data_IF_792453956963
#
_entry.id   IF_792453956963
#
_cell.length_a   1.000
_cell.length_b   1.000
_cell.length_c   1.000
_cell.angle_alpha   90.00
_cell.angle_beta   90.00
_cell.angle_gamma   90.00
#
_symmetry.space_group_name_H-M   'P 1'
#
loop_
_entity.id
_entity.type
_entity.pdbx_description
1 polymer ?
#
# COMPACT_ATOMS: atom_id res chain seq x y z
N UNK A 1 4.93 17.16 -69.81
CA UNK A 1 6.02 17.41 -69.57
C UNK A 1 6.22 17.16 -67.92
N UNK A 2 7.49 16.75 -67.65
CA UNK A 2 7.84 16.07 -66.30
C UNK A 2 7.96 17.25 -64.82
N UNK A 3 7.61 16.89 -63.36
CA UNK A 3 8.37 17.63 -63.11
C UNK A 3 7.49 17.45 -61.63
N UNK A 4 7.52 15.81 -60.54
CA UNK A 4 8.90 15.38 -59.58
C UNK A 4 8.94 16.49 -58.42
N UNK A 5 8.54 16.37 -57.40
CA UNK A 5 8.73 16.33 -55.87
C UNK A 5 8.98 17.69 -55.35
N UNK A 6 8.43 17.85 -54.38
CA UNK A 6 8.92 17.47 -52.77
C UNK A 6 8.14 17.45 -51.80
N UNK A 7 8.25 16.28 -50.60
CA UNK A 7 7.90 16.30 -49.46
C UNK A 7 7.92 17.94 -48.50
N UNK A 8 7.37 18.26 -47.59
CA UNK A 8 7.75 19.10 -46.67
C UNK A 8 6.34 18.63 -45.29
N UNK A 9 6.66 18.40 -44.45
CA UNK A 9 6.08 17.63 -43.21
C UNK A 9 5.55 18.92 -42.80
N UNK A 10 4.28 18.51 -41.99
CA UNK A 10 3.86 19.67 -41.39
C UNK A 10 3.60 18.80 -39.88
N UNK A 11 4.23 18.74 -38.92
CA UNK A 11 3.71 17.72 -37.88
C UNK A 11 2.73 19.01 -37.32
N UNK A 12 1.36 17.87 -36.68
CA UNK A 12 0.07 18.57 -36.20
C UNK A 12 0.32 17.93 -34.97
N UNK A 13 0.91 18.58 -33.92
CA UNK A 13 0.95 18.06 -32.80
C UNK A 13 -0.75 18.19 -32.25
N UNK A 14 -1.31 17.23 -32.19
CA UNK A 14 -2.75 16.90 -31.60
C UNK A 14 -2.29 16.03 -30.08
N UNK A 15 -2.34 17.47 -29.19
CA UNK A 15 -3.17 17.31 -27.64
C UNK A 15 -4.57 16.78 -27.54
N UNK A 16 -4.50 15.39 -27.53
CA UNK A 16 -5.64 15.20 -26.80
C UNK A 16 -4.84 13.63 -25.74
N UNK A 17 -5.13 14.30 -24.65
CA UNK A 17 -4.86 13.73 -23.15
C UNK A 17 -6.10 12.28 -23.34
N UNK A 18 -5.45 11.50 -24.01
CA UNK A 18 -6.61 10.65 -23.40
C UNK A 18 -5.77 9.04 -22.99
N UNK A 19 -4.93 8.62 -21.89
CA UNK A 19 -4.55 7.57 -21.40
C UNK A 19 -5.98 7.25 -20.39
N UNK A 20 -6.29 5.81 -21.25
CA UNK A 20 -7.14 5.18 -20.86
C UNK A 20 -6.37 5.05 -18.96
N UNK A 21 -7.54 5.03 -18.21
CA UNK A 21 -7.73 4.03 -17.04
C UNK A 21 -6.11 3.16 -16.33
N UNK A 22 -5.59 4.02 -15.84
CA UNK A 22 -5.00 3.71 -14.70
C UNK A 22 -6.36 3.81 -13.63
N UNK A 23 -6.84 2.86 -13.15
CA UNK A 23 -7.31 2.67 -11.72
C UNK A 23 -6.01 2.44 -10.75
N UNK A 24 -5.34 3.29 -9.96
CA UNK A 24 -4.64 3.25 -8.77
C UNK A 24 -5.31 3.05 -7.65
N UNK A 25 -6.40 2.04 -7.61
CA UNK A 25 -6.70 1.15 -6.43
C UNK A 25 -5.31 0.97 -5.77
N UNK A 26 -4.64 1.77 -5.17
CA UNK A 26 -3.40 1.56 -4.56
C UNK A 26 -2.59 2.96 -3.67
N UNK A 27 -3.31 3.70 -3.58
CA UNK A 27 -3.27 4.86 -2.84
C UNK A 27 -3.88 5.58 -2.49
N UNK A 28 -4.97 4.75 -0.91
CA UNK A 28 -5.76 5.65 -0.47
C UNK A 28 -4.91 6.11 1.20
N UNK A 29 -4.17 7.13 0.38
CA UNK A 29 -3.98 8.28 1.42
C UNK A 29 -5.26 9.62 1.51
N UNK A 30 -6.62 8.43 1.93
CA UNK A 30 -7.27 9.37 1.82
C UNK A 30 -8.19 9.11 3.25
N UNK A 31 -7.98 9.42 4.64
CA UNK A 31 -8.79 8.81 5.66
C UNK A 31 -8.81 7.72 6.23
N UNK A 32 -7.61 6.59 5.56
CA UNK A 32 -6.92 5.59 6.41
C UNK A 32 -6.63 5.54 7.86
N UNK A 33 -7.16 4.89 8.58
CA UNK A 33 -6.39 4.49 10.31
C UNK A 33 -5.53 3.70 10.20
N UNK A 34 -4.29 4.37 11.25
CA UNK A 34 -2.90 3.57 10.84
C UNK A 34 -3.05 2.30 12.22
N UNK A 35 -3.21 1.08 12.30
CA UNK A 35 -3.01 0.32 13.02
C UNK A 35 -1.65 -0.11 13.60
N UNK A 36 -0.98 0.84 14.54
CA UNK A 36 0.07 0.81 15.00
C UNK A 36 0.89 -0.24 16.05
N UNK A 37 1.48 -1.11 16.16
CA UNK A 37 1.99 -2.34 16.87
C UNK A 37 3.47 -1.75 17.52
N UNK A 38 3.28 -2.23 18.67
CA UNK A 38 4.50 -1.81 19.54
C UNK A 38 5.16 -3.06 20.30
N UNK A 39 6.67 -3.26 20.77
CA UNK A 39 6.60 -4.00 21.37
C UNK A 39 6.93 -3.99 22.68
N UNK A 40 7.72 -4.63 24.19
CA UNK A 40 7.16 -3.56 25.02
C UNK A 40 7.86 -2.97 26.17
N UNK A 41 9.20 -3.01 24.87
CA UNK A 41 9.58 -1.30 25.30
C UNK A 41 9.07 -0.64 25.02
N UNK A 42 8.08 -0.58 24.13
CA UNK A 42 7.51 0.63 23.32
C UNK A 42 7.75 0.94 22.21
N UNK A 43 8.67 0.27 21.41
CA UNK A 43 9.05 0.46 20.05
C UNK A 43 8.03 0.05 18.48
N UNK A 44 8.26 0.96 18.07
CA UNK A 44 7.37 0.68 16.85
C UNK A 44 7.98 -0.53 16.35
N UNK A 45 7.44 -1.44 16.10
CA UNK A 45 7.75 -2.63 15.14
C UNK A 45 6.86 -3.08 13.96
N UNK A 46 5.91 -2.57 13.77
CA UNK A 46 4.97 -2.63 12.47
C UNK A 46 3.69 -1.54 12.54
N UNK A 47 3.08 -1.37 10.95
CA UNK A 47 2.09 -1.04 11.13
C UNK A 47 0.89 -1.44 9.86
N UNK A 48 -0.24 -1.26 9.99
CA UNK A 48 -0.99 -1.75 9.14
C UNK A 48 -1.83 -0.34 8.75
N UNK A 49 -1.92 -0.01 7.35
CA UNK A 49 -2.85 1.06 6.82
C UNK A 49 -4.23 0.29 6.05
N UNK A 50 -5.04 0.86 7.05
CA UNK A 50 -6.16 0.36 7.26
C UNK A 50 -7.77 1.07 6.19
N UNK A 51 -8.35 0.97 5.52
CA UNK A 51 -9.13 1.09 4.33
C UNK A 51 -10.46 2.38 5.57
N UNK A 52 -10.44 2.08 6.55
CA UNK A 52 -11.68 2.88 7.79
C UNK A 52 -11.52 2.40 8.94
N UNK A 53 -11.79 3.68 9.69
CA UNK A 53 -11.50 3.46 11.09
C UNK A 53 -12.49 2.39 11.87
N UNK A 54 -13.53 1.87 11.83
CA UNK A 54 -14.61 1.16 12.21
C UNK A 54 -13.49 -0.22 12.13
N UNK A 55 -13.11 -0.82 11.04
CA UNK A 55 -12.12 -1.64 10.90
C UNK A 55 -11.09 -1.40 11.55
N UNK A 56 -10.27 -0.63 11.94
CA UNK A 56 -9.19 -0.45 12.58
C UNK A 56 -8.97 -0.68 14.25
N UNK A 57 -10.33 -0.39 14.42
CA UNK A 57 -11.11 -0.72 15.66
C UNK A 57 -11.65 -1.95 16.10
N UNK A 58 -11.77 -2.24 15.42
CA UNK A 58 -12.52 -4.17 15.38
C UNK A 58 -11.18 -5.12 15.59
N UNK A 59 -10.02 -4.05 14.60
CA UNK A 59 -8.71 -5.06 14.95
C UNK A 59 -7.63 -4.89 16.13
N UNK A 60 -7.82 -3.21 16.46
CA UNK A 60 -7.35 -2.52 17.70
C UNK A 60 -8.05 -3.70 19.21
N UNK A 61 -9.60 -3.36 19.08
CA UNK A 61 -10.01 -4.53 19.86
C UNK A 61 -9.59 -6.48 20.04
N UNK A 62 -9.36 -6.58 18.76
CA UNK A 62 -8.69 -8.09 18.74
C UNK A 62 -7.21 -8.28 19.63
N UNK A 63 -6.42 -6.96 19.38
CA UNK A 63 -4.90 -7.23 19.36
C UNK A 63 -4.68 -6.73 21.05
N UNK A 64 -5.64 -6.04 21.90
CA UNK A 64 -5.64 -5.64 22.89
C UNK A 64 -4.66 -4.86 23.23
N UNK A 65 -3.34 -4.64 24.19
CA UNK A 65 -2.61 -3.62 24.06
C UNK A 65 -1.48 -3.19 23.21
N UNK A 66 -1.57 -4.81 22.44
CA UNK A 66 -0.40 -4.26 21.53
C UNK A 66 -0.01 -3.56 20.40
N UNK A 67 -1.41 -3.37 20.09
CA UNK A 67 -1.58 -2.18 18.60
C UNK A 67 -2.11 -1.07 19.42
N UNK A 68 -2.00 0.08 18.23
CA UNK A 68 -3.58 0.98 18.07
C UNK A 68 -3.65 1.91 17.29
N UNK A 69 -4.99 2.16 16.79
CA UNK A 69 -5.68 2.92 15.69
C UNK A 69 -5.09 4.46 16.20
N UNK A 70 -4.82 4.86 14.94
CA UNK A 70 -3.77 6.28 15.04
C UNK A 70 -3.97 7.04 13.63
N UNK A 71 -4.49 8.17 13.83
CA UNK A 71 -4.23 9.03 12.55
C UNK A 71 -3.46 9.37 12.18
N UNK A 72 -1.97 9.41 12.42
CA UNK A 72 -0.84 9.43 11.66
C UNK A 72 -0.06 8.61 11.94
N UNK A 73 0.61 7.87 10.80
CA UNK A 73 1.15 6.91 10.17
C UNK A 73 2.33 7.15 11.06
N UNK A 74 2.87 5.83 12.03
CA UNK A 74 4.39 5.96 12.54
C UNK A 74 5.51 6.35 11.75
N UNK A 75 6.51 6.76 12.50
CA UNK A 75 7.83 6.87 11.78
C UNK A 75 8.83 5.77 11.67
N UNK A 76 10.21 5.62 11.27
CA UNK A 76 10.93 4.72 11.25
C UNK A 76 10.81 3.31 10.52
N UNK A 77 9.86 3.11 9.98
CA UNK A 77 9.86 1.73 8.99
C UNK A 77 9.62 2.34 7.74
N UNK A 78 10.90 0.82 7.59
CA UNK A 78 11.95 1.04 6.49
C UNK A 78 11.64 -0.43 5.60
N UNK A 79 10.21 -0.99 6.00
CA UNK A 79 9.65 -2.08 4.65
C UNK A 79 8.46 -2.26 4.60
N UNK A 80 8.02 -2.72 3.73
CA UNK A 80 6.80 -3.14 3.21
C UNK A 80 6.00 -4.06 2.66
N UNK A 81 5.02 -4.64 2.50
CA UNK A 81 4.29 -5.31 2.18
C UNK A 81 2.45 -5.36 2.00
N UNK A 82 2.29 -6.13 0.76
CA UNK A 82 0.71 -5.73 0.42
C UNK A 82 0.09 -7.30 0.96
N UNK A 83 -0.99 -6.92 1.56
CA UNK A 83 -1.62 -8.26 2.51
C UNK A 83 -3.10 -8.22 1.82
N UNK A 84 -3.66 -9.31 1.33
CA UNK A 84 -5.24 -9.56 1.63
C UNK A 84 -5.64 -10.16 2.40
N UNK A 85 -6.57 -9.92 3.31
CA UNK A 85 -7.42 -10.64 4.24
C UNK A 85 -8.66 -10.79 3.43
N UNK A 86 -9.45 -12.18 3.00
CA UNK A 86 -10.29 -12.61 2.68
C UNK A 86 -11.04 -14.23 3.68
N UNK A 87 -11.95 -13.90 3.53
CA UNK A 87 -12.93 -12.75 3.37
C UNK A 87 -12.56 -11.60 4.35
N UNK A 88 -12.61 -10.66 3.93
CA UNK A 88 -13.79 -9.86 3.06
C UNK A 88 -13.10 -9.28 1.93
N UNK A 89 -11.77 -9.89 1.78
CA UNK A 89 -11.13 -9.48 0.39
C UNK A 89 -9.87 -8.00 0.48
N UNK A 90 -10.20 -7.63 1.40
CA UNK A 90 -9.77 -6.58 1.77
C UNK A 90 -8.15 -6.34 1.44
N UNK A 91 -7.49 -5.42 0.77
CA UNK A 91 -6.32 -5.02 0.67
C UNK A 91 -5.57 -4.22 2.00
N UNK A 92 -4.46 -4.41 2.18
CA UNK A 92 -3.91 -3.70 3.09
C UNK A 92 -2.19 -3.28 3.37
N UNK A 93 -1.76 -2.05 3.19
CA UNK A 93 0.09 -2.43 3.36
C UNK A 93 0.19 -2.07 4.68
N UNK A 94 1.05 -2.76 4.58
CA UNK A 94 1.96 -3.09 6.34
C UNK A 94 2.79 -2.78 6.02
N UNK A 95 3.41 -1.67 6.67
CA UNK A 95 5.49 -1.18 7.23
C UNK A 95 5.66 -1.76 8.24
N UNK A 96 6.75 -2.08 8.19
CA UNK A 96 7.67 -3.20 9.18
C UNK A 96 8.83 -2.22 9.64
N UNK A 97 9.66 -2.59 10.49
CA UNK A 97 10.70 -1.71 11.05
C UNK A 97 11.74 -1.79 10.17
N UNK A 98 12.33 -3.15 9.70
CA UNK A 98 13.28 -3.69 8.35
C UNK A 98 12.25 -4.79 7.68
N UNK A 99 13.64 -5.35 6.83
CA UNK A 99 13.32 -6.48 6.14
C UNK A 99 13.01 -7.92 6.72
N UNK A 100 13.77 -8.17 7.48
CA UNK A 100 13.34 -9.26 8.31
C UNK A 100 12.25 -9.03 9.50
N UNK A 101 12.04 -7.72 10.09
CA UNK A 101 10.86 -8.12 10.13
C UNK A 101 10.06 -8.46 9.52
N UNK A 102 9.21 -7.67 8.31
CA UNK A 102 8.78 -8.19 7.70
C UNK A 102 8.53 -9.64 6.86
N UNK A 103 9.37 -10.26 6.73
CA UNK A 103 9.55 -11.46 6.38
C UNK A 103 9.08 -12.44 7.05
N UNK A 104 9.81 -12.32 8.76
CA UNK A 104 9.04 -13.16 9.73
C UNK A 104 7.41 -12.62 9.58
N UNK A 105 7.20 -11.75 10.02
CA UNK A 105 5.45 -11.59 10.36
C UNK A 105 4.95 -12.19 8.56
N UNK A 106 5.36 -11.89 7.82
CA UNK A 106 4.59 -12.91 5.99
C UNK A 106 5.16 -13.93 6.02
N UNK A 107 6.34 -14.81 6.75
CA UNK A 107 6.69 -15.88 6.85
C UNK A 107 5.73 -17.13 7.21
N UNK A 108 4.55 -16.66 7.97
CA UNK A 108 3.79 -17.25 9.28
C UNK A 108 2.21 -16.19 9.35
N UNK A 109 1.69 -16.30 7.82
CA UNK A 109 0.47 -15.82 7.83
C UNK A 109 -1.10 -16.54 8.67
N UNK A 110 -1.74 -15.70 9.27
CA UNK A 110 -2.85 -16.32 9.52
C UNK A 110 -3.72 -16.84 8.78
N UNK A 111 -4.67 -17.87 8.91
CA UNK A 111 -5.89 -18.23 7.52
C UNK A 111 -6.42 -17.22 7.02
N UNK A 112 -6.69 -16.98 5.82
CA UNK A 112 -7.56 -16.24 5.45
C UNK A 112 -6.61 -15.03 5.03
N UNK A 113 -5.01 -14.96 5.46
CA UNK A 113 -4.20 -13.95 5.38
C UNK A 113 -3.40 -14.07 3.83
N UNK A 114 -3.27 -13.46 2.55
CA UNK A 114 -2.49 -13.52 1.51
C UNK A 114 -1.49 -12.85 1.48
N UNK A 115 -0.23 -12.87 1.34
CA UNK A 115 0.74 -11.95 0.48
C UNK A 115 0.89 -11.63 -1.17
N UNK A 116 0.00 -10.43 -1.22
CA UNK A 116 0.24 -9.90 -2.43
C UNK A 116 1.42 -9.60 -3.28
N UNK A 117 1.96 -8.70 -2.36
CA UNK A 117 3.20 -8.28 -2.69
C UNK A 117 4.21 -7.99 -1.82
N UNK A 118 5.21 -8.99 -1.66
CA UNK A 118 6.42 -9.40 -0.85
C UNK A 118 6.55 -8.35 -0.36
N UNK A 119 7.54 -8.57 0.76
CA UNK A 119 8.78 -7.67 1.16
C UNK A 119 9.83 -6.88 0.17
N UNK A 120 9.73 -5.29 0.18
CA UNK A 120 10.48 -4.41 -0.12
C UNK A 120 10.70 -3.30 0.64
N UNK A 121 12.24 -2.48 0.17
CA UNK A 121 12.54 -1.93 1.32
C UNK A 121 11.46 -0.41 0.50
N UNK A 122 11.60 0.45 1.62
CA UNK A 122 10.51 1.85 1.34
C UNK A 122 11.24 2.90 1.30
#
# INVERSE_FOLDING_TARGET
MHLITRLSVVAAVVVLAGCASQTTTGGASGAGKHLVYRDSAGNVIRQFDYPDDAFCRRVENLTGRTARCQDTPAPGLTAKATLRYNPPGVLVEGHYADMARCRADTGTMSAGVELINPCTAK
#
